data_IF_394831044509
#
_entry.id   IF_394831044509
#
_cell.length_a   1.000
_cell.length_b   1.000
_cell.length_c   1.000
_cell.angle_alpha   90.00
_cell.angle_beta   90.00
_cell.angle_gamma   90.00
#
_symmetry.space_group_name_H-M   'P 1'
#
loop_
_entity.id
_entity.type
_entity.pdbx_description
1 polymer ?
#
# COMPACT_ATOMS: atom_id res chain seq x y z
N UNK A 1 -1.52 13.26 6.36
CA UNK A 1 -2.28 12.98 4.79
C UNK A 1 -3.70 12.40 5.06
N UNK A 2 -4.40 13.31 4.40
CA UNK A 2 -6.05 12.33 4.28
C UNK A 2 -6.17 10.66 3.75
N UNK A 3 -7.00 10.13 4.14
CA UNK A 3 -7.06 9.04 3.39
C UNK A 3 -7.15 8.66 2.24
N UNK A 4 -7.84 9.34 0.98
CA UNK A 4 -7.87 9.28 0.21
C UNK A 4 -6.21 9.93 -0.55
N UNK A 5 -5.32 10.37 -0.08
CA UNK A 5 -4.11 10.51 -0.35
C UNK A 5 -3.64 9.45 -0.10
N UNK A 6 -3.30 9.20 0.75
CA UNK A 6 -2.77 7.95 1.31
C UNK A 6 -3.46 6.78 0.11
N UNK A 7 -4.60 6.48 -0.25
CA UNK A 7 -4.58 5.52 -1.08
C UNK A 7 -4.17 5.99 -2.71
N UNK A 8 -3.88 6.88 -2.86
CA UNK A 8 -3.39 7.33 -3.80
C UNK A 8 -1.87 7.03 -4.34
N UNK A 9 -1.54 7.45 -3.13
CA UNK A 9 -0.28 7.14 -2.63
C UNK A 9 0.50 5.86 -3.27
N UNK A 10 -0.58 4.78 -2.49
CA UNK A 10 -0.26 3.38 -2.44
C UNK A 10 -0.54 2.66 -4.07
N UNK A 11 -2.03 2.87 -4.37
CA UNK A 11 -1.85 2.83 -5.69
C UNK A 11 -1.07 3.42 -6.60
N UNK A 12 -0.31 4.48 -6.07
CA UNK A 12 0.92 4.91 -7.44
C UNK A 12 2.29 4.08 -7.13
N UNK A 13 2.25 3.61 -5.65
CA UNK A 13 3.35 3.05 -5.46
C UNK A 13 2.94 2.04 -5.95
N UNK A 14 1.76 1.22 -6.23
CA UNK A 14 1.92 -0.36 -6.72
C UNK A 14 2.35 -0.02 -8.57
N UNK A 15 1.63 0.85 -8.81
CA UNK A 15 1.71 1.03 -10.20
C UNK A 15 3.24 1.16 -10.90
N UNK A 16 4.22 1.58 -10.03
CA UNK A 16 5.20 1.36 -10.68
C UNK A 16 5.85 0.05 -10.35
N UNK A 17 5.46 -0.83 -9.67
CA UNK A 17 5.78 -2.53 -10.21
C UNK A 17 4.51 -2.93 -10.97
N UNK A 18 3.67 -2.94 -10.82
CA UNK A 18 2.60 -3.84 -12.08
C UNK A 18 1.50 -2.42 -12.83
N UNK A 19 2.56 -2.08 -13.89
CA UNK A 19 1.67 -0.92 -14.28
C UNK A 19 0.40 -0.61 -15.17
N UNK A 20 0.19 -2.51 -15.30
CA UNK A 20 -0.95 -2.49 -15.73
C UNK A 20 -2.12 -3.16 -14.10
N UNK A 21 -2.07 -2.72 -13.21
CA UNK A 21 -2.74 -3.15 -11.88
C UNK A 21 -4.03 -2.07 -11.95
N UNK A 22 -5.21 -2.82 -12.25
CA UNK A 22 -6.24 -2.60 -12.22
C UNK A 22 -6.92 -2.42 -10.76
N UNK A 23 -7.27 -0.56 -10.69
CA UNK A 23 -7.80 -0.53 -9.17
C UNK A 23 -9.05 -0.25 -8.79
N UNK A 24 -9.70 -0.24 -10.32
CA UNK A 24 -11.24 0.05 -10.34
C UNK A 24 -12.20 -1.17 -10.18
N UNK A 25 -11.30 -2.39 -10.61
CA UNK A 25 -12.15 -4.00 -10.57
C UNK A 25 -11.67 -4.42 -8.88
N UNK A 26 -11.24 -3.69 -8.01
CA UNK A 26 -9.96 -4.49 -6.98
C UNK A 26 -11.27 -3.54 -5.92
N UNK A 27 -11.80 -3.83 -4.56
CA UNK A 27 -12.40 -3.38 -4.01
C UNK A 27 -11.06 -3.30 -2.61
N UNK A 28 -11.91 -1.81 -1.86
CA UNK A 28 -11.01 -1.36 -1.15
C UNK A 28 -10.38 -2.37 -0.06
N UNK A 29 -10.78 -3.60 0.57
CA UNK A 29 -11.02 -4.74 1.51
C UNK A 29 -10.62 -5.76 0.85
N UNK A 30 -10.23 -5.84 -0.70
CA UNK A 30 -9.95 -7.10 -1.35
C UNK A 30 -8.11 -7.00 -0.77
N UNK A 31 -7.73 -8.19 -1.17
CA UNK A 31 -6.07 -8.74 -0.60
C UNK A 31 -5.76 -8.31 -1.93
N UNK A 32 -5.15 -6.97 -2.34
CA UNK A 32 -4.04 -6.45 -3.27
C UNK A 32 -3.26 -7.25 -3.58
N UNK A 33 -2.54 -7.84 -3.04
CA UNK A 33 -1.74 -8.64 -2.70
C UNK A 33 -1.55 -10.25 -3.92
N UNK A 34 -2.58 -10.36 -3.49
CA UNK A 34 -3.15 -11.85 -4.34
C UNK A 34 -3.92 -11.27 -5.80
N UNK A 35 -4.38 -10.68 -5.50
CA UNK A 35 -5.37 -10.19 -6.52
C UNK A 35 -4.46 -9.56 -7.76
N UNK A 36 -3.81 -8.33 -7.47
CA UNK A 36 -2.23 -8.19 -8.37
C UNK A 36 -1.22 -8.94 -8.52
N UNK A 37 -1.25 -10.46 -8.13
CA UNK A 37 -0.33 -11.12 -8.12
C UNK A 37 1.18 -10.95 -8.10
N UNK A 38 1.32 -9.72 -6.75
CA UNK A 38 2.36 -9.47 -5.77
C UNK A 38 2.94 -10.54 -5.44
N UNK A 39 4.46 -10.66 -6.10
CA UNK A 39 5.34 -11.79 -4.82
C UNK A 39 5.58 -10.73 -3.45
N UNK A 40 6.65 -11.04 -2.83
CA UNK A 40 6.73 -11.11 -1.63
C UNK A 40 7.98 -10.04 -1.60
N UNK A 41 9.04 -9.95 -3.30
CA UNK A 41 10.08 -8.90 -4.06
C UNK A 41 9.46 -7.57 -3.59
N UNK A 42 7.63 -7.54 -4.27
CA UNK A 42 7.50 -6.67 -4.90
C UNK A 42 6.71 -5.83 -3.33
N UNK A 43 6.05 -6.68 -2.76
CA UNK A 43 6.02 -6.33 -1.23
C UNK A 43 6.57 -4.84 -0.74
N UNK A 44 7.88 -5.84 -0.45
CA UNK A 44 8.92 -5.04 -0.12
C UNK A 44 9.53 -3.93 -0.63
N UNK A 45 9.60 -3.71 -1.82
CA UNK A 45 9.94 -2.58 -2.83
C UNK A 45 8.27 -1.85 -2.59
N UNK A 46 7.11 -1.54 -2.64
CA UNK A 46 6.38 -0.96 -2.27
C UNK A 46 6.74 -0.18 -1.05
N UNK A 47 6.44 -1.63 -0.12
CA UNK A 47 6.73 -0.77 1.52
C UNK A 47 7.99 -0.05 1.68
N UNK A 48 8.79 -0.61 0.88
CA UNK A 48 10.14 0.76 0.75
C UNK A 48 9.84 2.27 -0.16
N UNK A 49 8.81 2.12 -0.93
CA UNK A 49 9.07 3.22 -1.96
C UNK A 49 7.72 4.06 -1.32
N UNK A 50 6.76 3.54 -0.13
CA UNK A 50 5.97 4.08 0.14
C UNK A 50 6.55 5.03 1.58
N UNK A 51 7.59 4.08 2.73
CA UNK A 51 8.08 4.57 3.46
C UNK A 51 9.11 6.02 3.06
N UNK A 52 9.50 5.89 1.89
CA UNK A 52 10.64 7.26 1.46
C UNK A 52 9.95 8.01 0.96
N UNK A 53 8.78 7.69 0.51
CA UNK A 53 7.65 8.80 -0.13
C UNK A 53 6.80 10.09 1.39
N UNK A 54 6.62 8.93 1.94
CA UNK A 54 5.86 9.46 3.25
C UNK A 54 6.67 9.84 5.45
N UNK A 55 7.91 8.75 4.85
CA UNK A 55 8.39 9.22 5.91
C UNK A 55 8.35 7.81 7.36
N UNK A 56 7.11 7.30 6.59
CA UNK A 56 6.43 6.18 7.36
C UNK A 56 7.04 5.23 7.61
N UNK A 57 7.93 4.52 8.71
CA UNK A 57 8.07 3.16 9.34
C UNK A 57 7.59 2.30 9.06
N UNK A 58 7.81 1.30 8.31
CA UNK A 58 6.79 -0.07 8.44
C UNK A 58 7.57 -1.19 8.35
N UNK A 59 7.25 -1.79 9.24
CA UNK A 59 8.19 -2.66 10.02
C UNK A 59 7.53 -4.24 9.66
N UNK A 60 8.31 -5.54 9.81
CA UNK A 60 7.77 -7.09 8.96
C UNK A 60 6.66 -7.35 10.27
N UNK A 61 6.04 -6.79 11.26
CA UNK A 61 5.26 -7.02 12.61
C UNK A 61 3.90 -6.51 11.87
N UNK A 62 4.12 -5.39 10.76
CA UNK A 62 2.93 -3.88 10.53
C UNK A 62 2.27 -5.18 9.13
N UNK A 63 3.21 -6.12 8.31
CA UNK A 63 3.00 -6.69 7.28
C UNK A 63 1.46 -7.22 6.90
N UNK A 64 1.26 -8.20 7.99
CA UNK A 64 -0.52 -8.99 8.37
C UNK A 64 -1.49 -7.46 8.16
N UNK A 65 -1.01 -6.40 8.47
CA UNK A 65 -2.28 -5.28 9.12
C UNK A 65 -2.11 -4.68 7.89
N UNK A 66 -1.49 -5.02 6.52
CA UNK A 66 -0.98 -4.49 5.18
C UNK A 66 -1.83 -5.08 4.16
N UNK A 67 -2.89 -5.53 4.54
CA UNK A 67 -3.14 -6.69 3.47
C UNK A 67 -3.89 -6.12 2.56
N UNK A 68 -4.97 -5.47 2.87
CA UNK A 68 -5.93 -4.65 2.05
C UNK A 68 -5.37 -2.89 2.09
N UNK A 69 -6.06 -2.21 0.48
CA UNK A 69 -5.71 -0.87 0.23
C UNK A 69 -6.06 -0.44 1.33
N UNK A 70 -7.90 -0.35 1.57
CA UNK A 70 -7.67 0.44 3.21
C UNK A 70 -6.88 0.11 4.31
N UNK A 71 -6.56 -0.81 4.62
CA UNK A 71 -6.01 -0.92 6.10
C UNK A 71 -4.66 0.32 5.68
N UNK A 72 -4.44 -0.65 4.72
CA UNK A 72 -2.53 0.20 4.07
C UNK A 72 -2.94 1.38 4.37
N UNK A 73 -3.96 2.40 3.58
CA UNK A 73 -3.94 3.61 3.63
C UNK A 73 -4.50 4.38 5.07
N UNK A 74 -5.45 3.29 6.02
CA UNK A 74 -5.49 3.73 7.15
C UNK A 74 -4.26 3.83 8.37
N UNK A 75 -2.73 2.33 7.75
CA UNK A 75 -2.01 2.67 8.77
C UNK A 75 -0.90 3.43 8.28
N UNK A 76 -1.30 4.40 6.89
CA UNK A 76 -0.39 5.13 6.36
C UNK A 76 -1.12 6.82 7.31
N UNK A 77 -1.61 7.11 7.22
CA UNK A 77 -2.92 8.09 7.95
C UNK A 77 -2.70 8.25 9.43
N UNK A 78 -2.46 7.13 10.07
CA UNK A 78 -2.53 7.76 11.13
C UNK A 78 -0.85 7.53 11.68
N UNK A 79 0.07 6.77 10.58
CA UNK A 79 1.21 7.31 11.05
C UNK A 79 1.90 8.04 10.84
N UNK A 80 1.47 8.76 9.41
CA UNK A 80 2.42 9.85 8.53
C UNK A 80 1.77 11.66 9.86
N UNK A 81 0.79 11.60 10.44
CA UNK A 81 0.27 12.61 11.45
C UNK A 81 1.11 12.62 12.85
N UNK A 82 2.13 11.88 13.00
CA UNK A 82 2.98 11.78 14.16
C UNK A 82 4.29 12.45 14.11
#
# INVERSE_FOLDING_TARGET
MTRDEALDLVRDAIRRIVPDADFTALGLDDPYRDALELDSLDFLTLVETVTKRTGVRIDEDDYPKLTTLSAFADFLTQNAAR
#
